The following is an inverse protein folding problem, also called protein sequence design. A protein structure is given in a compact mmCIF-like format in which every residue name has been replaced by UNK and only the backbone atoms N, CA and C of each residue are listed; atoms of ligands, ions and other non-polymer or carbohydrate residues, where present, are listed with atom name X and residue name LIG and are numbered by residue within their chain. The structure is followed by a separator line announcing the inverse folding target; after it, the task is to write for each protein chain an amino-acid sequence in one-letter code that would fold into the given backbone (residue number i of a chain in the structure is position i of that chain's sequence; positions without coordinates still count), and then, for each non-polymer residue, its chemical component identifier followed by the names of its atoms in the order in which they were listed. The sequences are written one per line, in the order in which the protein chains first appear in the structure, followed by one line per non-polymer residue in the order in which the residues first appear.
data_IF_555266249897
#
_entry.id   IF_555266249897
#
_cell.length_a   1.000
_cell.length_b   1.000
_cell.length_c   1.000
_cell.angle_alpha   90.00
_cell.angle_beta   90.00
_cell.angle_gamma   90.00
#
_symmetry.space_group_name_H-M   'P 1'
#
loop_
_entity.id
_entity.type
_entity.pdbx_description
1 polymer ?
#
# COMPACT_ATOMS: atom_id res chain seq x y z
N UNK A 1 -26.38 -7.80 18.12
CA UNK A 1 -25.43 -8.65 18.93
C UNK A 1 -24.09 -8.27 18.31
N UNK A 2 -22.90 -8.16 19.47
CA UNK A 2 -21.64 -7.49 19.12
C UNK A 2 -21.13 -8.27 18.05
N UNK A 3 -20.88 -7.64 16.94
CA UNK A 3 -20.13 -8.00 15.64
C UNK A 3 -18.88 -8.45 16.31
N UNK A 4 -18.32 -9.60 16.44
CA UNK A 4 -16.93 -9.85 16.58
C UNK A 4 -16.04 -9.18 15.73
N UNK A 5 -15.43 -8.69 15.53
CA UNK A 5 -14.86 -7.99 14.65
C UNK A 5 -13.34 -7.64 15.36
N UNK A 6 -12.29 -8.08 14.48
CA UNK A 6 -11.19 -8.24 15.23
C UNK A 6 -10.56 -6.79 14.10
N UNK A 7 -10.23 -5.93 14.79
CA UNK A 7 -9.50 -4.79 14.16
C UNK A 7 -7.84 -5.21 13.93
N UNK A 8 -7.43 -6.02 12.98
CA UNK A 8 -6.36 -5.92 12.79
C UNK A 8 -5.55 -4.76 12.40
N UNK A 9 -4.95 -3.84 12.95
CA UNK A 9 -4.08 -3.11 12.65
C UNK A 9 -2.62 -3.51 11.44
N UNK A 10 -3.12 -3.19 9.93
CA UNK A 10 -2.00 -3.70 9.27
C UNK A 10 -1.20 -2.64 8.70
N UNK A 11 0.03 -2.36 9.32
CA UNK A 11 1.29 -1.32 9.02
C UNK A 11 0.88 -0.29 9.38
N UNK A 12 2.54 0.51 10.18
CA UNK A 12 2.43 1.38 10.86
C UNK A 12 1.67 2.97 11.14
N UNK A 13 0.98 2.64 9.89
CA UNK A 13 0.34 3.56 9.59
C UNK A 13 -1.50 3.65 9.10
N UNK A 14 -1.94 4.42 8.82
CA UNK A 14 -3.24 4.78 8.23
C UNK A 14 -3.37 4.09 6.60
N UNK A 15 -3.15 2.82 6.39
CA UNK A 15 -2.99 2.77 4.71
C UNK A 15 -3.71 2.97 3.75
N UNK A 16 -4.88 3.05 4.29
CA UNK A 16 -5.74 3.73 3.34
C UNK A 16 -5.41 5.13 2.97
N UNK A 17 -5.73 6.44 3.68
CA UNK A 17 -4.95 7.94 3.36
C UNK A 17 -3.95 7.76 2.81
N UNK A 18 -2.52 7.03 2.91
CA UNK A 18 -1.83 7.02 2.44
C UNK A 18 -1.85 6.89 0.62
N UNK A 19 -2.21 5.60 0.48
CA UNK A 19 -2.26 5.19 -0.49
C UNK A 19 -3.22 6.35 -1.62
N UNK A 20 -4.41 6.74 -0.96
CA UNK A 20 -5.15 7.98 -1.57
C UNK A 20 -4.65 9.02 -1.99
N UNK A 21 -3.84 9.18 -1.29
CA UNK A 21 -3.03 10.72 -1.19
C UNK A 21 -1.72 10.38 -2.55
N UNK A 22 -1.24 8.58 -2.56
CA UNK A 22 -0.16 8.09 -3.25
C UNK A 22 -1.21 8.72 -4.71
N UNK A 23 -2.09 8.01 -4.67
CA UNK A 23 -2.97 7.75 -6.09
C UNK A 23 -3.16 9.18 -6.90
N UNK A 24 -3.57 10.06 -5.66
CA UNK A 24 -3.85 11.56 -6.16
C UNK A 24 -3.02 12.22 -6.60
N UNK A 25 -1.79 11.77 -6.48
CA UNK A 25 -0.08 12.61 -6.92
C UNK A 25 0.20 11.85 -8.54
N UNK A 26 -0.40 11.00 -8.51
CA UNK A 26 -0.45 10.12 -9.78
C UNK A 26 -1.03 10.31 -11.14
N UNK A 27 -1.80 11.09 -10.57
CA UNK A 27 -2.86 11.89 -11.51
C UNK A 27 -4.26 10.79 -11.80
N UNK A 28 -5.41 11.28 -12.44
CA UNK A 28 -6.78 10.94 -12.68
C UNK A 28 -7.17 9.97 -13.60
N UNK A 29 -5.87 9.24 -14.74
CA UNK A 29 -6.17 8.51 -15.33
C UNK A 29 -6.85 7.08 -15.22
N UNK A 30 -6.59 7.07 -13.89
CA UNK A 30 -6.96 5.45 -13.62
C UNK A 30 -7.94 5.30 -12.84
N UNK A 31 -8.88 4.45 -12.78
CA UNK A 31 -9.91 4.24 -11.67
C UNK A 31 -9.04 3.49 -10.46
N UNK A 32 -8.89 4.63 -9.26
CA UNK A 32 -8.59 4.43 -8.04
C UNK A 32 -8.60 2.75 -7.39
N UNK A 33 -10.28 3.10 -7.16
CA UNK A 33 -10.66 1.83 -6.33
C UNK A 33 -10.60 0.31 -7.04
N UNK A 34 -10.08 0.53 -8.57
CA UNK A 34 -9.94 -0.71 -9.21
C UNK A 34 -8.21 -1.12 -9.06
N UNK A 35 -7.85 -0.28 -9.11
CA UNK A 35 -5.74 -0.51 -9.23
C UNK A 35 -5.84 -0.69 -7.72
N UNK A 36 -6.47 0.35 -6.44
CA UNK A 36 -6.23 -0.34 -5.09
C UNK A 36 -6.62 -1.28 -4.88
N UNK A 37 -7.61 -1.98 -5.19
CA UNK A 37 -8.40 -3.73 -4.73
C UNK A 37 -7.59 -4.56 -5.52
N UNK A 38 -6.75 -4.14 -6.14
CA UNK A 38 -5.96 -5.20 -7.20
C UNK A 38 -3.95 -5.11 -6.80
N UNK A 39 -3.84 -4.04 -6.08
CA UNK A 39 -2.35 -3.92 -5.43
C UNK A 39 -2.29 -4.39 -3.78
N UNK A 40 -3.43 -3.88 -2.85
CA UNK A 40 -3.81 -4.06 -1.87
C UNK A 40 -3.13 -4.92 -1.00
N UNK A 41 -3.18 -6.50 -1.63
CA UNK A 41 -2.76 -7.38 -1.04
C UNK A 41 -0.90 -7.79 -0.76
N UNK A 42 -0.38 -6.82 -2.20
CA UNK A 42 1.27 -6.69 -2.16
C UNK A 42 1.71 -5.57 -1.16
N UNK A 43 0.62 -4.15 -0.95
CA UNK A 43 0.84 -3.44 -0.46
C UNK A 43 0.99 -4.05 1.31
N UNK A 44 0.04 -4.54 1.60
CA UNK A 44 0.03 -5.46 2.56
C UNK A 44 1.24 -6.34 3.13
N UNK A 45 1.43 -7.29 1.87
CA UNK A 45 2.51 -7.71 2.64
C UNK A 45 3.97 -7.13 2.69
N UNK A 46 4.44 -6.48 1.90
CA UNK A 46 5.54 -5.07 2.30
C UNK A 46 5.28 -4.66 3.77
N UNK A 47 4.11 -4.42 3.73
CA UNK A 47 3.77 -3.40 4.93
C UNK A 47 3.90 -4.17 6.43
N UNK A 48 4.07 -5.63 5.99
CA UNK A 48 4.31 -6.67 7.02
C UNK A 48 5.69 -7.08 7.21
N UNK A 49 6.51 -7.24 6.05
CA UNK A 49 7.97 -7.11 5.79
C UNK A 49 8.51 -6.26 6.86
N UNK A 50 9.75 -6.57 7.75
CA UNK A 50 10.81 -6.22 8.23
C UNK A 50 11.52 -5.03 7.18
N UNK A 51 12.17 -4.12 8.46
CA UNK A 51 12.99 -3.31 7.58
C UNK A 51 14.01 -3.78 6.59
N UNK A 52 14.78 -4.81 7.29
CA UNK A 52 15.63 -5.83 6.69
C UNK A 52 15.20 -6.33 5.59
N UNK A 53 14.04 -7.03 5.07
CA UNK A 53 13.55 -7.48 4.23
C UNK A 53 13.26 -6.52 2.88
N UNK A 54 12.78 -5.18 3.44
CA UNK A 54 12.37 -4.10 2.60
C UNK A 54 13.91 -4.02 1.96
N UNK A 55 15.00 -3.24 3.03
CA UNK A 55 16.15 -3.69 2.27
C UNK A 55 16.72 -4.11 1.08
N UNK A 56 16.54 -5.36 1.36
CA UNK A 56 17.28 -6.31 0.39
C UNK A 56 16.28 -6.08 -0.57
N UNK A 57 15.16 -5.58 -1.10
CA UNK A 57 14.40 -5.14 -2.06
C UNK A 57 14.91 -4.13 -2.55
N UNK A 58 15.76 -2.95 -1.75
CA UNK A 58 16.06 -1.98 -2.20
C UNK A 58 15.66 -0.67 -2.21
N UNK A 59 14.06 -0.64 -1.19
CA UNK A 59 13.48 0.43 -0.82
C UNK A 59 13.54 0.00 0.89
N UNK A 60 12.93 1.25 0.97
CA UNK A 60 12.39 1.89 2.58
C UNK A 60 10.79 1.45 2.50
N UNK A 61 10.01 1.96 4.01
CA UNK A 61 8.81 2.12 3.88
C UNK A 61 8.18 3.24 3.18
N UNK A 62 9.00 4.31 2.90
CA UNK A 62 8.40 5.04 1.84
C UNK A 62 8.28 5.00 0.29
N UNK A 63 9.35 4.06 0.00
CA UNK A 63 9.39 3.41 -1.16
C UNK A 63 8.21 2.43 -1.44
N UNK A 64 7.43 2.37 -0.28
CA UNK A 64 6.75 0.62 -0.66
C UNK A 64 5.70 1.06 -1.59
N UNK A 65 5.07 2.05 -1.75
CA UNK A 65 3.94 2.57 -2.70
C UNK A 65 4.42 2.72 -4.11
N UNK A 66 5.65 3.56 -4.16
CA UNK A 66 6.45 3.84 -5.34
C UNK A 66 6.66 2.41 -6.14
N UNK A 67 7.21 0.97 -5.47
CA UNK A 67 8.08 0.02 -5.60
C UNK A 67 6.53 -0.56 -6.80
N UNK A 68 5.29 -0.71 -5.56
CA UNK A 68 4.38 -1.69 -5.97
C UNK A 68 3.45 -0.81 -7.41
N UNK A 69 3.30 0.49 -7.23
CA UNK A 69 2.69 1.26 -8.74
C UNK A 69 4.01 1.42 -9.64
N UNK A 70 5.51 1.17 -9.63
CA UNK A 70 5.96 1.54 -10.71
C UNK A 70 5.80 1.04 -12.09
N UNK A 71 5.12 -0.04 -12.30
CA UNK A 71 4.25 -0.35 -13.44
C UNK A 71 3.15 0.73 -14.23
N UNK A 72 2.36 1.47 -13.83
CA UNK A 72 1.60 2.83 -13.43
C UNK A 72 2.38 3.85 -14.21
N UNK A 73 3.87 4.49 -13.70
CA UNK A 73 4.63 5.47 -13.56
C UNK A 73 5.38 4.95 -14.80
N UNK A 74 5.59 4.41 -16.24
CA UNK A 74 5.68 4.33 -17.34
C UNK A 74 5.06 4.94 -18.46
#
# INVERSE_FOLDING_TARGET
MPTDNVRIAMGHDALGPRIDLFLTGVGFGFNPGRIRRARLPQIIALEASSDEELAHLGIDREGILPHVFRDLMG
#
